data_IF_493584066814
#
_entry.id   IF_493584066814
#
_cell.length_a   1.000
_cell.length_b   1.000
_cell.length_c   1.000
_cell.angle_alpha   90.00
_cell.angle_beta   90.00
_cell.angle_gamma   90.00
#
_symmetry.space_group_name_H-M   'P 1'
#
loop_
_entity.id
_entity.type
_entity.pdbx_description
1 polymer ?
#
# COMPACT_ATOMS: atom_id res chain seq x y z
N UNK A 1 -21.58 -19.75 32.66
CA UNK A 1 -21.44 -18.42 31.66
C UNK A 1 -20.67 -17.66 31.41
N UNK A 2 -19.15 -17.47 32.12
CA UNK A 2 -18.08 -16.81 32.14
C UNK A 2 -17.01 -17.45 30.81
N UNK A 3 -17.26 -18.63 30.87
CA UNK A 3 -16.31 -19.80 30.20
C UNK A 3 -16.62 -19.68 28.81
N UNK A 4 -17.46 -19.50 28.55
CA UNK A 4 -18.53 -19.84 27.01
C UNK A 4 -17.73 -18.12 26.42
N UNK A 5 -17.50 -17.13 27.41
CA UNK A 5 -17.72 -15.81 26.94
C UNK A 5 -16.00 -16.15 26.43
N UNK A 6 -14.68 -15.98 27.08
CA UNK A 6 -13.29 -16.54 26.72
C UNK A 6 -13.13 -17.01 25.29
N UNK A 7 -14.02 -18.43 24.97
CA UNK A 7 -13.88 -18.82 23.25
C UNK A 7 -14.13 -18.06 22.37
N UNK A 8 -15.35 -17.63 22.42
CA UNK A 8 -15.32 -16.19 21.49
C UNK A 8 -14.12 -15.17 21.30
N UNK A 9 -13.96 -14.73 22.08
CA UNK A 9 -12.82 -13.63 21.79
C UNK A 9 -11.47 -14.22 21.21
N UNK A 10 -11.08 -15.61 21.08
CA UNK A 10 -9.99 -15.99 20.77
C UNK A 10 -9.73 -16.39 19.27
N UNK A 11 -11.17 -16.71 19.07
CA UNK A 11 -11.74 -16.53 17.24
C UNK A 11 -11.67 -15.46 16.51
N UNK A 12 -11.27 -14.29 17.15
CA UNK A 12 -11.37 -13.15 15.91
C UNK A 12 -9.90 -12.73 16.19
N UNK A 13 -8.82 -13.51 16.30
CA UNK A 13 -7.68 -13.26 16.48
C UNK A 13 -6.80 -14.03 15.08
N UNK A 14 -7.65 -14.55 14.05
CA UNK A 14 -7.00 -14.53 12.74
C UNK A 14 -7.04 -13.40 12.23
N UNK A 15 -5.69 -13.07 12.55
CA UNK A 15 -5.01 -12.01 12.07
C UNK A 15 -4.79 -12.59 10.35
N UNK A 16 -5.44 -12.42 9.69
CA UNK A 16 -5.41 -12.46 8.29
C UNK A 16 -4.11 -11.81 7.99
N UNK A 17 -2.89 -12.81 8.08
CA UNK A 17 -1.85 -12.80 6.76
C UNK A 17 -2.58 -12.79 5.64
N UNK A 18 -3.29 -11.56 5.11
CA UNK A 18 -3.24 -11.69 3.28
C UNK A 18 -2.34 -11.88 3.26
N UNK A 19 -1.85 -12.50 2.14
CA UNK A 19 -0.80 -12.60 0.93
C UNK A 19 -0.54 -11.65 0.52
N UNK A 20 0.44 -10.77 0.21
CA UNK A 20 0.62 -10.08 -0.75
C UNK A 20 -0.02 -10.46 -1.81
N UNK A 21 -0.50 -9.58 -2.83
CA UNK A 21 -1.51 -9.80 -4.26
C UNK A 21 -0.46 -10.03 -5.05
N UNK A 22 0.73 -9.50 -5.03
CA UNK A 22 1.95 -9.46 -5.91
C UNK A 22 2.98 -10.30 -5.76
N UNK A 23 4.29 -10.68 -6.30
CA UNK A 23 5.25 -11.36 -6.09
C UNK A 23 6.10 -10.35 -5.67
N UNK A 24 7.08 -10.94 -4.95
CA UNK A 24 8.46 -10.15 -4.54
C UNK A 24 9.17 -9.77 -6.03
N UNK A 25 9.58 -8.49 -5.74
CA UNK A 25 10.44 -8.29 -7.15
C UNK A 25 11.85 -8.24 -6.51
N UNK A 26 12.90 -9.39 -7.01
CA UNK A 26 13.77 -9.53 -6.47
C UNK A 26 14.94 -9.10 -6.88
N UNK A 27 14.40 -8.47 -8.30
CA UNK A 27 15.83 -7.22 -8.70
C UNK A 27 16.18 -5.80 -8.36
N UNK A 28 15.32 -5.61 -7.07
CA UNK A 28 14.89 -4.77 -6.10
C UNK A 28 15.62 -4.86 -4.99
N UNK A 29 16.54 -4.67 -4.24
CA UNK A 29 17.19 -4.17 -2.66
C UNK A 29 16.31 -4.44 -2.27
N UNK A 30 16.82 -5.52 -0.80
CA UNK A 30 15.84 -5.54 0.13
C UNK A 30 15.25 -4.06 1.06
N UNK A 31 15.99 -3.21 1.20
CA UNK A 31 15.65 -2.12 1.74
C UNK A 31 15.00 -1.00 0.54
N UNK A 32 15.09 -1.44 -0.44
CA UNK A 32 14.35 -0.20 -1.19
C UNK A 32 13.15 -0.74 -1.54
N UNK A 33 12.66 -1.96 -1.14
CA UNK A 33 10.97 -2.30 -2.02
C UNK A 33 9.90 -1.92 -0.83
N UNK A 34 8.98 -1.25 -1.72
CA UNK A 34 8.40 -1.10 -0.85
C UNK A 34 6.78 -2.03 -0.47
N UNK A 35 7.00 -2.64 0.58
CA UNK A 35 6.01 -3.48 0.86
C UNK A 35 4.43 -3.38 0.26
N UNK A 36 3.36 -4.05 0.22
CA UNK A 36 2.33 -3.35 -0.19
C UNK A 36 1.20 -3.39 1.05
N UNK A 37 1.71 -3.03 2.34
CA UNK A 37 1.47 -2.29 3.71
C UNK A 37 1.68 -0.77 3.59
N UNK A 38 2.22 -0.25 2.54
CA UNK A 38 2.52 1.17 2.69
C UNK A 38 1.48 1.79 1.57
N UNK A 39 0.90 0.50 0.94
CA UNK A 39 -0.49 1.00 0.15
C UNK A 39 -2.10 1.04 0.89
N UNK A 40 -2.18 2.00 1.80
CA UNK A 40 -3.39 1.66 2.59
C UNK A 40 -3.66 3.58 2.73
N UNK A 41 -5.21 3.64 2.45
CA UNK A 41 -5.92 4.89 2.69
C UNK A 41 -5.12 6.20 3.28
N UNK A 42 -4.99 5.56 4.86
CA UNK A 42 -4.11 6.55 6.20
C UNK A 42 -2.98 6.32 5.26
N UNK A 43 -2.43 5.90 4.79
CA UNK A 43 -1.41 6.81 4.60
C UNK A 43 -1.31 7.45 2.92
N UNK A 44 -1.89 7.15 2.10
CA UNK A 44 -1.94 8.02 1.05
C UNK A 44 -2.66 9.19 1.21
N UNK A 45 -3.56 9.21 2.48
CA UNK A 45 -4.40 10.58 2.85
C UNK A 45 -2.86 11.43 3.86
N UNK A 46 -1.96 10.92 3.80
CA UNK A 46 -0.99 11.72 4.87
C UNK A 46 0.51 12.03 3.58
N UNK A 47 0.35 11.05 2.61
CA UNK A 47 1.19 11.53 1.41
C UNK A 47 0.58 12.39 0.73
N UNK A 48 -0.65 12.59 0.77
CA UNK A 48 -1.68 13.86 0.21
C UNK A 48 -1.41 15.25 0.61
N UNK A 49 -1.21 15.36 1.66
CA UNK A 49 -1.28 16.17 3.19
C UNK A 49 0.89 16.63 2.76
N UNK A 50 1.11 15.53 2.72
CA UNK A 50 2.85 15.53 2.95
C UNK A 50 2.68 16.71 0.70
N UNK A 51 2.44 16.45 0.11
CA UNK A 51 2.45 17.25 -1.62
C UNK A 51 1.66 17.89 -0.94
N UNK A 52 0.01 18.30 -0.63
CA UNK A 52 -0.38 19.64 -0.47
C UNK A 52 0.37 20.74 0.04
N UNK A 53 1.27 20.19 1.42
CA UNK A 53 2.25 21.34 1.92
C UNK A 53 3.75 21.45 1.23
N UNK A 54 4.43 20.52 0.58
CA UNK A 54 5.02 20.86 -0.83
C UNK A 54 4.94 22.27 -1.85
N UNK A 55 3.46 22.04 -2.54
CA UNK A 55 2.92 22.89 -3.24
C UNK A 55 2.35 24.09 -2.77
N UNK A 56 2.52 24.20 -1.51
CA UNK A 56 1.91 25.70 -1.03
C UNK A 56 2.84 26.13 0.00
N UNK A 57 4.09 25.30 -0.44
CA UNK A 57 6.26 26.04 0.12
C UNK A 57 5.97 25.50 1.63
N UNK A 58 4.92 25.22 2.74
CA UNK A 58 5.04 24.93 3.90
C UNK A 58 6.03 23.97 4.31
N UNK A 59 6.45 22.96 3.55
CA UNK A 59 7.00 21.75 3.92
C UNK A 59 8.03 21.35 2.25
N UNK A 60 9.23 22.08 2.66
CA UNK A 60 10.73 21.78 2.12
C UNK A 60 11.17 20.91 2.48
N UNK A 61 10.80 20.00 2.74
CA UNK A 61 12.07 18.55 3.69
C UNK A 61 11.84 17.46 2.33
N UNK A 62 13.28 17.68 1.99
CA UNK A 62 13.65 16.71 0.70
C UNK A 62 13.11 16.44 -0.37
N UNK A 63 11.97 17.68 -0.34
CA UNK A 63 11.38 17.35 -1.80
C UNK A 63 11.54 16.56 -2.74
N UNK A 64 12.83 16.80 -3.26
CA UNK A 64 13.14 15.64 -4.35
C UNK A 64 12.83 14.25 -4.84
N UNK A 65 12.91 13.65 -3.18
CA UNK A 65 12.39 12.19 -2.78
C UNK A 65 11.18 12.35 -2.87
N UNK A 66 11.04 13.30 -1.19
CA UNK A 66 9.34 13.69 -0.33
C UNK A 66 8.45 12.93 -1.53
N UNK A 67 8.58 14.30 -2.71
CA UNK A 67 7.17 14.03 -3.64
C UNK A 67 7.26 12.40 -4.51
N UNK A 68 8.12 11.87 -5.08
CA UNK A 68 8.31 10.98 -5.71
C UNK A 68 7.64 9.91 -4.81
N UNK A 69 8.40 9.66 -3.81
CA UNK A 69 7.94 8.40 -2.85
C UNK A 69 6.41 8.93 -2.25
N UNK A 70 5.70 9.89 -2.30
CA UNK A 70 4.13 10.48 -1.99
C UNK A 70 3.38 9.66 -3.38
N UNK A 71 3.91 10.44 -3.98
CA UNK A 71 3.22 10.51 -5.79
C UNK A 71 2.82 8.09 -5.48
N UNK A 72 4.13 7.36 -5.44
CA UNK A 72 3.81 6.14 -5.55
C UNK A 72 2.55 5.61 -4.32
N UNK A 73 2.95 6.26 -2.92
CA UNK A 73 2.18 5.66 -1.97
C UNK A 73 0.73 5.63 -2.57
N UNK A 74 0.57 7.26 -3.18
CA UNK A 74 -1.29 7.17 -3.64
C UNK A 74 -1.40 6.44 -4.92
N UNK A 75 -0.68 5.83 -5.97
CA UNK A 75 -0.47 5.44 -6.91
C UNK A 75 -0.63 3.89 -6.71
N UNK A 76 0.04 3.76 -5.54
CA UNK A 76 -0.34 1.98 -5.01
C UNK A 76 -1.32 1.78 -4.55
N UNK A 77 -1.89 2.63 -3.91
CA UNK A 77 -3.11 2.57 -2.74
C UNK A 77 -4.23 2.63 -4.09
N UNK A 78 -4.72 3.61 -4.62
CA UNK A 78 -5.55 3.39 -5.60
C UNK A 78 -5.68 2.02 -6.69
N UNK A 79 -4.52 1.42 -6.86
CA UNK A 79 -4.59 0.63 -7.77
C UNK A 79 -4.88 -0.80 -6.63
N UNK A 80 -4.48 -1.15 -5.61
CA UNK A 80 -4.74 -2.17 -4.77
C UNK A 80 -5.96 -1.79 -4.17
N UNK A 81 -6.56 -0.88 -3.90
CA UNK A 81 -8.09 -0.54 -3.52
C UNK A 81 -9.05 -1.26 -4.84
N UNK A 82 -8.61 -0.94 -6.11
CA UNK A 82 -9.40 -1.48 -7.50
C UNK A 82 -8.87 -2.84 -7.33
N UNK A 83 -7.73 -3.38 -7.17
CA UNK A 83 -7.73 -5.02 -7.03
C UNK A 83 -8.61 -5.57 -6.02
N UNK A 84 -8.91 -5.07 -5.01
CA UNK A 84 -9.14 -5.66 -3.69
C UNK A 84 -10.87 -5.39 -4.20
N UNK A 85 -11.08 -4.75 -4.62
CA UNK A 85 -13.04 -4.37 -4.46
C UNK A 85 -13.80 -4.54 -5.83
N UNK A 86 -12.96 -5.12 -6.73
CA UNK A 86 -13.74 -6.11 -8.38
C UNK A 86 -13.32 -7.47 -8.03
N UNK A 87 -14.42 -8.00 -9.27
CA UNK A 87 -14.64 -9.47 -8.92
C UNK A 87 -14.38 -10.06 -10.46
N UNK A 88 -14.23 -11.31 -10.36
CA UNK A 88 -14.03 -11.97 -11.79
C UNK A 88 -13.30 -11.17 -12.64
N UNK A 89 -13.26 -11.09 -14.11
CA UNK A 89 -12.52 -11.14 -14.88
C UNK A 89 -12.13 -9.40 -14.78
N UNK A 90 -12.77 -8.81 -14.28
CA UNK A 90 -12.03 -7.37 -13.86
C UNK A 90 -11.29 -7.39 -12.72
N UNK A 91 -11.59 -8.09 -11.91
CA UNK A 91 -10.35 -8.62 -10.75
C UNK A 91 -9.05 -8.62 -11.38
N UNK A 92 -8.89 -9.53 -11.93
CA UNK A 92 -7.94 -10.12 -12.61
C UNK A 92 -7.26 -9.08 -13.54
N UNK A 93 -7.93 -8.00 -14.46
CA UNK A 93 -7.16 -6.83 -15.10
C UNK A 93 -6.75 -6.26 -13.63
N UNK A 94 -7.56 -5.89 -13.05
CA UNK A 94 -6.44 -4.86 -11.53
C UNK A 94 -5.47 -5.22 -11.34
N UNK A 95 -5.33 -6.73 -10.46
CA UNK A 95 -4.48 -7.54 -9.93
C UNK A 95 -3.10 -7.01 -11.07
N UNK A 96 -3.13 -6.96 -12.45
CA UNK A 96 -2.55 -7.49 -12.84
C UNK A 96 -1.89 -6.17 -13.41
N UNK A 97 -2.76 -4.54 -13.19
CA UNK A 97 -2.19 -3.20 -13.07
C UNK A 97 -1.07 -2.67 -11.56
N UNK A 98 -1.89 -3.31 -10.77
CA UNK A 98 -1.00 -3.21 -9.52
C UNK A 98 0.45 -4.42 -9.50
N UNK A 99 -0.04 -5.16 -10.04
CA UNK A 99 1.73 -5.76 -9.79
C UNK A 99 2.56 -5.53 -10.56
N UNK A 100 1.97 -5.11 -12.12
CA UNK A 100 2.51 -4.06 -12.91
C UNK A 100 3.17 -2.67 -12.21
N UNK A 101 2.75 -2.07 -11.86
CA UNK A 101 3.39 -1.30 -10.86
C UNK A 101 4.26 -1.32 -9.95
N UNK A 102 4.12 -2.31 -8.77
CA UNK A 102 5.22 -3.30 -8.00
C UNK A 102 5.90 -3.46 -8.27
N UNK A 103 5.86 -4.29 -9.80
CA UNK A 103 7.67 -4.45 -10.77
C UNK A 103 8.27 -3.29 -11.29
N UNK A 104 7.10 -2.74 -11.46
CA UNK A 104 7.89 -1.07 -12.39
C UNK A 104 8.34 -0.46 -11.36
N UNK A 105 7.99 0.18 -10.23
CA UNK A 105 8.00 1.48 -9.43
C UNK A 105 7.59 0.83 -8.29
N UNK A 106 7.27 0.28 -7.84
CA UNK A 106 6.88 -0.26 -6.18
C UNK A 106 8.38 -0.01 -5.51
N UNK A 107 9.10 0.94 -4.87
CA UNK A 107 10.25 0.94 -4.12
C UNK A 107 10.64 2.03 -3.88
N UNK A 108 11.33 2.78 -3.19
CA UNK A 108 11.65 3.87 -2.36
C UNK A 108 12.65 4.89 -3.35
N UNK A 109 12.37 5.53 -3.59
CA UNK A 109 13.67 6.87 -4.62
C UNK A 109 14.05 7.04 -3.24
N UNK A 110 15.85 6.94 -3.40
CA UNK A 110 16.71 7.58 -2.70
C UNK A 110 17.61 8.55 -2.62
#
# INVERSE_FOLDING_TARGET
>A
MKILLSIILTLLANTALTDNLCPVNEDVEPDMRMSESFFTKARAEEASKKIQGIVAGTDKVYEWITLPNSLKIIEGYVLKRDAINNQGAMREYHVSQFCSFMASKGWWYD
#
